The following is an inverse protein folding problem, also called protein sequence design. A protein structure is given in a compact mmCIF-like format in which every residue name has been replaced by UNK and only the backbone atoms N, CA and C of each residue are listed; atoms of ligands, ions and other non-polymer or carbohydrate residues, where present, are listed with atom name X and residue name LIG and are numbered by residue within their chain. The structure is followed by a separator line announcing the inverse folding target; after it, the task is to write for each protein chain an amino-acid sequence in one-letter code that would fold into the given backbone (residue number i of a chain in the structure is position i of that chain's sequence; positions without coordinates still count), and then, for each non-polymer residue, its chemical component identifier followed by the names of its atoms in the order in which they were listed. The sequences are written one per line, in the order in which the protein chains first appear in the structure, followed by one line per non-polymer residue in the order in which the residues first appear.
data_IF_848511047146
#
_entry.id   IF_848511047146
#
_cell.length_a   1.000
_cell.length_b   1.000
_cell.length_c   1.000
_cell.angle_alpha   90.00
_cell.angle_beta   90.00
_cell.angle_gamma   90.00
#
_symmetry.space_group_name_H-M   'P 1'
#
loop_
_entity.id
_entity.type
_entity.pdbx_description
1 polymer ?
#
# COMPACT_ATOMS: atom_id res chain seq x y z
N UNK A 1 14.86 35.38 18.24
CA UNK A 1 14.91 33.64 18.49
C UNK A 1 14.03 33.13 16.81
N UNK A 2 14.95 33.09 15.75
CA UNK A 2 14.30 32.69 14.60
C UNK A 2 14.61 31.17 14.05
N UNK A 3 12.81 31.23 14.02
CA UNK A 3 12.63 29.55 14.12
C UNK A 3 12.56 28.93 12.53
N UNK A 4 13.97 28.54 12.72
CA UNK A 4 14.66 27.69 10.98
C UNK A 4 13.35 26.85 11.20
N UNK A 5 12.49 26.68 10.41
CA UNK A 5 11.85 25.49 9.76
C UNK A 5 12.87 25.30 8.49
N UNK A 6 13.31 24.45 8.71
CA UNK A 6 14.10 23.77 7.31
C UNK A 6 13.38 23.01 6.38
N UNK A 7 12.88 23.76 5.59
CA UNK A 7 12.44 23.54 4.31
C UNK A 7 13.13 22.23 3.62
N UNK A 8 13.59 21.14 4.05
CA UNK A 8 14.07 19.54 3.80
C UNK A 8 12.99 19.21 2.03
N UNK A 9 13.64 20.54 1.57
CA UNK A 9 13.24 19.93 -0.35
C UNK A 9 14.63 18.54 -0.42
N UNK A 10 14.36 17.22 -0.10
CA UNK A 10 15.08 16.37 -0.08
C UNK A 10 14.16 15.54 -0.89
N UNK A 11 14.58 16.11 -2.51
CA UNK A 11 14.11 15.25 -3.61
C UNK A 11 15.13 13.59 -3.93
N UNK A 12 14.48 13.38 -2.66
CA UNK A 12 15.30 11.95 -2.56
C UNK A 12 14.48 11.06 -2.87
N UNK A 13 14.42 9.95 -3.59
CA UNK A 13 14.00 8.72 -4.25
C UNK A 13 13.08 8.12 -3.14
N UNK A 14 12.09 8.50 -2.66
CA UNK A 14 11.20 7.98 -1.63
C UNK A 14 11.36 6.18 -2.33
N UNK A 15 11.68 5.11 -1.56
CA UNK A 15 11.86 3.62 -1.73
C UNK A 15 10.79 3.57 -2.25
N UNK A 16 9.66 2.82 -3.57
CA UNK A 16 8.61 2.14 -3.58
C UNK A 16 8.38 1.31 -2.73
N UNK A 17 9.23 0.84 -2.09
CA UNK A 17 8.16 0.09 -0.73
C UNK A 17 7.88 0.85 1.03
N UNK A 18 8.38 1.90 0.81
CA UNK A 18 7.84 2.96 1.84
C UNK A 18 7.18 3.81 1.58
N UNK A 19 6.74 3.76 -0.28
CA UNK A 19 5.71 4.47 -0.49
C UNK A 19 4.33 3.39 0.06
N UNK A 20 4.60 2.09 -0.37
CA UNK A 20 3.23 1.18 -0.33
C UNK A 20 3.44 1.16 1.54
N UNK A 21 4.60 1.00 1.97
CA UNK A 21 4.29 0.80 3.32
C UNK A 21 3.16 2.13 3.86
N UNK A 22 3.38 3.05 3.53
CA UNK A 22 2.73 4.56 3.98
C UNK A 22 0.85 3.97 3.36
N UNK A 23 0.96 3.78 2.24
CA UNK A 23 -0.28 3.72 1.81
C UNK A 23 -0.96 2.77 2.46
N UNK A 24 -0.59 1.19 2.70
CA UNK A 24 -1.01 0.09 2.95
C UNK A 24 -1.55 0.48 4.71
N UNK A 25 -1.09 1.63 5.50
CA UNK A 25 -1.41 1.77 6.42
C UNK A 25 -2.30 3.12 6.53
N UNK A 26 -1.99 3.59 5.83
CA UNK A 26 -3.20 4.44 5.44
C UNK A 26 -4.69 3.79 5.17
N UNK A 27 -4.76 3.12 4.52
CA UNK A 27 -5.90 1.78 3.85
C UNK A 27 -5.86 1.02 5.20
N UNK A 28 -5.56 0.98 6.58
CA UNK A 28 -5.51 -0.15 7.18
C UNK A 28 -5.35 -1.28 7.17
N UNK A 29 -4.47 -1.59 6.79
CA UNK A 29 -3.49 -2.87 6.59
C UNK A 29 -3.37 -3.34 7.88
N UNK A 30 -3.81 -4.47 8.29
CA UNK A 30 -3.04 -4.37 9.76
C UNK A 30 -0.88 -4.57 9.46
N UNK A 31 -0.50 -4.32 10.86
CA UNK A 31 1.49 -3.85 10.84
C UNK A 31 1.22 -5.50 11.02
N UNK A 32 2.79 -6.09 10.82
CA UNK A 32 3.35 -7.34 11.21
C UNK A 32 2.20 -8.60 10.47
N UNK A 33 1.72 -8.34 9.71
CA UNK A 33 1.39 -9.46 8.97
C UNK A 33 2.10 -10.17 7.67
N UNK A 34 1.83 -11.78 6.95
CA UNK A 34 2.90 -11.84 6.07
C UNK A 34 2.66 -11.29 5.12
N UNK A 35 3.73 -11.17 4.03
CA UNK A 35 3.17 -10.10 2.77
C UNK A 35 2.03 -11.28 2.04
N UNK A 36 2.01 -12.18 2.17
CA UNK A 36 0.94 -13.09 1.42
C UNK A 36 -0.40 -13.02 1.85
N UNK A 37 -0.47 -12.66 3.22
CA UNK A 37 -1.62 -12.22 4.22
C UNK A 37 -2.01 -10.99 3.50
N UNK A 38 -0.75 -9.86 3.46
CA UNK A 38 -1.60 -8.48 2.93
C UNK A 38 -1.83 -8.41 2.03
N UNK A 39 -1.65 -9.14 1.12
CA UNK A 39 -2.61 -9.50 -0.44
C UNK A 39 -3.88 -9.97 -0.48
N UNK A 40 -3.65 -11.09 0.50
CA UNK A 40 -5.00 -11.55 1.36
C UNK A 40 -6.08 -10.54 1.42
N UNK A 41 -5.69 -9.47 2.81
CA UNK A 41 -6.39 -8.49 3.41
C UNK A 41 -6.85 -7.47 2.69
N UNK A 42 -5.60 -7.19 1.26
CA UNK A 42 -6.32 -6.09 0.59
C UNK A 42 -7.45 -6.46 -0.73
N UNK A 43 -7.09 -8.28 -0.99
CA UNK A 43 -8.70 -8.41 -1.91
C UNK A 43 -9.91 -8.67 -0.91
N UNK A 44 -10.03 -9.04 0.54
CA UNK A 44 -11.28 -8.88 0.86
C UNK A 44 -11.75 -7.43 0.81
N UNK A 45 -10.77 -6.22 1.48
CA UNK A 45 -10.86 -4.83 1.85
C UNK A 45 -11.28 -4.76 0.55
N UNK A 46 -10.76 -5.01 -0.60
CA UNK A 46 -11.65 -4.29 -2.22
C UNK A 46 -12.83 -5.45 -2.41
N UNK A 47 -13.15 -6.21 -1.93
CA UNK A 47 -14.18 -6.97 -2.27
C UNK A 47 -15.31 -6.37 -1.17
N UNK A 48 -15.33 -5.94 -0.19
CA UNK A 48 -16.42 -5.00 0.71
C UNK A 48 -16.37 -4.18 0.01
N UNK A 49 -16.01 -3.30 -0.07
CA UNK A 49 -15.23 -1.85 -0.78
C UNK A 49 -16.50 -1.78 -2.01
N UNK A 50 -16.08 -2.69 -2.98
CA UNK A 50 -16.98 -3.03 -4.18
C UNK A 50 -18.62 -3.64 -3.72
N UNK A 51 -18.53 -4.29 -3.00
CA UNK A 51 -20.16 -4.70 -2.21
C UNK A 51 -21.20 -3.20 -1.66
N UNK A 52 -20.24 -2.43 -0.60
CA UNK A 52 -20.72 -1.50 -0.59
C UNK A 52 -21.08 -0.16 -1.51
N UNK A 53 -20.27 -0.28 -2.99
CA UNK A 53 -20.85 0.20 -4.11
C UNK A 53 -22.21 -0.17 -4.93
N UNK A 54 -22.04 -1.72 -4.80
CA UNK A 54 -23.13 -1.89 -5.25
C UNK A 54 -24.58 -1.87 -4.32
N UNK A 55 -24.45 -1.69 -3.14
CA UNK A 55 -25.76 -1.51 -2.44
C UNK A 55 -25.73 -0.09 -2.13
N UNK A 56 -25.33 0.63 -3.30
CA UNK A 56 -25.54 2.05 -3.30
C UNK A 56 -24.96 2.76 -1.47
N UNK A 57 -24.34 1.97 -0.59
CA UNK A 57 -23.53 2.85 0.37
C UNK A 57 -23.32 4.21 0.77
N UNK A 58 -23.85 4.57 1.62
CA UNK A 58 -23.34 5.70 1.76
C UNK A 58 -21.58 5.86 2.08
N UNK A 59 -21.55 4.57 2.92
CA UNK A 59 -20.15 4.16 3.35
C UNK A 59 -19.27 4.06 1.93
N UNK A 60 -19.78 3.84 0.76
CA UNK A 60 -19.12 3.48 -0.41
C UNK A 60 -18.03 4.54 -0.17
N UNK A 61 -16.33 4.43 -0.71
CA UNK A 61 -15.77 6.04 -1.20
C UNK A 61 -14.95 4.67 -2.79
N UNK A 62 -15.29 5.32 -3.66
CA UNK A 62 -14.57 4.90 -4.74
C UNK A 62 -13.28 5.03 -5.19
N UNK A 63 -12.48 6.44 -4.58
CA UNK A 63 -11.40 6.18 -4.47
C UNK A 63 -10.14 5.40 -3.22
N UNK A 64 -11.34 4.58 -2.00
CA UNK A 64 -10.88 3.52 -1.89
C UNK A 64 -10.47 2.54 -2.39
N UNK A 65 -11.85 1.77 -3.34
CA UNK A 65 -11.57 0.89 -4.16
C UNK A 65 -10.38 0.68 -5.27
N UNK A 66 -10.23 2.23 -5.64
CA UNK A 66 -8.98 2.32 -6.50
C UNK A 66 -7.74 2.02 -5.72
N UNK A 67 -7.49 2.42 -4.66
CA UNK A 67 -6.39 3.14 -3.85
C UNK A 67 -5.75 1.36 -3.68
N UNK A 68 -7.06 0.75 -3.12
CA UNK A 68 -6.97 -0.52 -2.39
C UNK A 68 -6.28 -2.37 -3.72
N UNK A 69 -6.79 -2.08 -4.90
CA UNK A 69 -6.33 -2.42 -6.21
C UNK A 69 -5.09 -1.89 -6.34
N UNK A 70 -4.37 -0.69 -6.55
CA UNK A 70 -3.28 -0.46 -6.61
C UNK A 70 -2.28 -0.83 -5.25
N UNK A 71 -2.61 -0.87 -4.15
CA UNK A 71 -1.64 -1.09 -3.12
C UNK A 71 -1.27 -2.78 -3.01
N UNK A 72 -2.38 -3.63 -3.92
CA UNK A 72 -2.54 -4.84 -4.33
C UNK A 72 -1.65 -5.29 -5.22
N UNK A 73 -1.31 -4.72 -6.56
CA UNK A 73 -0.81 -4.84 -7.35
C UNK A 73 0.36 -4.34 -7.21
N UNK A 74 0.83 -3.23 -6.34
CA UNK A 74 2.29 -2.86 -5.88
C UNK A 74 2.93 -3.96 -5.09
N UNK A 75 1.70 -4.76 -4.15
CA UNK A 75 2.34 -5.88 -3.58
C UNK A 75 2.41 -7.01 -3.88
N UNK A 76 2.21 -6.70 -4.95
CA UNK A 76 2.30 -8.21 -6.38
C UNK A 76 3.66 -8.09 -6.49
N UNK A 77 3.71 -6.84 -7.17
CA UNK A 77 4.81 -6.72 -8.38
C UNK A 77 6.41 -6.91 -7.01
N UNK A 78 6.16 -6.05 -6.22
CA UNK A 78 7.45 -6.31 -5.05
C UNK A 78 7.64 -7.47 -4.48
N UNK A 79 6.65 -8.30 -4.79
CA UNK A 79 6.70 -10.10 -4.57
C UNK A 79 7.77 -10.52 -5.41
N UNK A 80 7.41 -10.53 -6.78
CA UNK A 80 7.89 -11.11 -8.19
C UNK A 80 9.31 -10.12 -8.03
N UNK A 81 9.48 -9.56 -7.73
CA UNK A 81 10.80 -8.45 -7.48
C UNK A 81 12.02 -8.86 -6.68
N UNK A 82 11.55 -9.51 -5.48
CA UNK A 82 12.20 -10.22 -4.40
C UNK A 82 12.26 -11.51 -4.53
N UNK A 83 11.09 -12.09 -5.39
CA UNK A 83 11.80 -13.34 -5.65
C UNK A 83 12.52 -13.65 -6.76
N UNK A 84 12.88 -12.69 -7.58
CA UNK A 84 14.13 -12.23 -8.71
C UNK A 84 15.14 -11.98 -8.62
N UNK A 85 15.35 -11.52 -7.01
CA UNK A 85 16.86 -11.22 -6.39
C UNK A 85 17.89 -12.55 -6.46
N UNK A 86 18.44 -12.36 -7.53
CA UNK A 86 19.47 -13.19 -7.64
C UNK A 86 20.67 -14.03 -6.17
N UNK A 87 19.75 -15.14 -5.66
CA UNK A 87 20.66 -15.54 -4.23
C UNK A 87 22.28 -15.67 -4.39
N UNK A 88 22.93 -14.56 -4.44
CA UNK A 88 24.08 -14.56 -4.30
C UNK A 88 24.55 -15.48 -3.24
N UNK A 89 25.01 -16.91 -3.82
CA UNK A 89 25.24 -18.26 -2.90
C UNK A 89 27.09 -17.32 -3.12
N UNK A 90 26.90 -17.27 -1.57
CA UNK A 90 28.75 -17.67 -1.18
C UNK A 90 28.84 -18.70 -0.89
#
# INVERSE_FOLDING_TARGET
MAKKYTGGSGDGDIPLSDIHARVTARLGVPAGISRAEKIRWLDRAAAMERQLGLARSWAHDPNRLVALRQARALAAALAEACDRSPQVRQ
#
